data_IF_808577133211
#
_entry.id   IF_808577133211
#
_cell.length_a   1.000
_cell.length_b   1.000
_cell.length_c   1.000
_cell.angle_alpha   90.00
_cell.angle_beta   90.00
_cell.angle_gamma   90.00
#
_symmetry.space_group_name_H-M   'P 1'
#
loop_
_entity.id
_entity.type
_entity.pdbx_description
1 polymer ?
#
# COMPACT_ATOMS: atom_id res chain seq x y z
N UNK A 1 -12.33 20.71 -4.28
CA UNK A 1 -12.60 19.94 -5.36
C UNK A 1 -11.70 18.21 -5.10
N UNK A 2 -11.87 17.53 -5.63
CA UNK A 2 -11.29 16.07 -5.03
C UNK A 2 -10.73 15.54 -5.81
N UNK A 3 -10.43 15.99 -7.25
CA UNK A 3 -9.36 16.42 -8.54
C UNK A 3 -8.69 17.93 -8.62
N UNK A 4 -7.07 17.32 -8.95
CA UNK A 4 -6.67 18.77 -9.68
C UNK A 4 -7.29 19.20 -10.66
N UNK A 5 -7.47 18.72 -11.31
CA UNK A 5 -7.90 18.96 -12.64
C UNK A 5 -9.12 17.60 -13.52
N UNK A 6 -9.69 17.63 -14.39
CA UNK A 6 -9.97 16.86 -15.41
C UNK A 6 -9.46 17.04 -17.03
N UNK A 7 -9.55 16.49 -17.76
CA UNK A 7 -8.84 16.47 -18.66
C UNK A 7 -9.49 15.53 -19.98
N UNK A 8 -9.54 15.43 -21.16
CA UNK A 8 -10.26 14.80 -21.99
C UNK A 8 -8.64 14.22 -22.61
N UNK A 9 -8.33 13.43 -22.85
CA UNK A 9 -7.18 12.37 -24.02
C UNK A 9 -6.05 12.36 -22.64
N UNK A 10 -4.80 11.88 -23.23
CA UNK A 10 -3.69 11.59 -22.50
C UNK A 10 -2.38 13.24 -23.42
N UNK A 11 -2.23 13.53 -22.31
CA UNK A 11 -0.96 14.76 -22.71
C UNK A 11 0.34 14.55 -23.35
N UNK A 12 0.65 13.13 -22.84
CA UNK A 12 2.16 12.42 -22.96
C UNK A 12 1.95 11.28 -24.31
N UNK A 13 3.56 11.17 -24.32
CA UNK A 13 3.33 9.73 -25.35
C UNK A 13 3.05 8.19 -25.25
N UNK A 14 2.65 7.59 -26.07
CA UNK A 14 2.70 6.18 -25.52
C UNK A 14 3.63 5.99 -24.78
N UNK A 15 4.02 4.82 -23.78
CA UNK A 15 4.51 4.57 -23.00
C UNK A 15 5.09 3.39 -23.32
N UNK A 16 3.89 2.18 -23.64
CA UNK A 16 3.56 1.21 -24.23
C UNK A 16 3.57 -0.53 -23.36
N UNK A 17 3.15 0.21 -21.81
CA UNK A 17 3.38 -0.77 -20.96
C UNK A 17 2.03 -1.31 -20.56
N UNK A 18 2.38 -2.65 -20.60
CA UNK A 18 1.58 -3.88 -20.50
C UNK A 18 0.79 -3.67 -19.20
N UNK A 19 -0.27 -4.55 -18.78
CA UNK A 19 -0.11 -4.88 -17.65
C UNK A 19 0.17 -5.52 -16.91
N UNK A 20 1.43 -6.43 -17.36
CA UNK A 20 2.21 -7.17 -16.22
C UNK A 20 3.21 -6.31 -15.98
N UNK A 21 3.88 -5.50 -16.97
CA UNK A 21 4.77 -4.58 -16.80
C UNK A 21 4.36 -3.88 -15.49
N UNK A 22 3.35 -3.00 -15.36
CA UNK A 22 2.66 -1.59 -14.18
C UNK A 22 2.82 -3.11 -13.10
N UNK A 23 2.86 -4.35 -12.85
CA UNK A 23 2.86 -5.03 -11.77
C UNK A 23 4.06 -5.13 -11.68
N UNK A 24 5.54 -4.41 -11.80
CA UNK A 24 6.73 -4.41 -11.65
C UNK A 24 6.51 -2.67 -10.84
N UNK A 25 6.18 -2.16 -11.07
CA UNK A 25 5.97 -0.53 -10.96
C UNK A 25 5.39 -0.78 -9.01
N UNK A 26 6.24 -0.93 -7.98
CA UNK A 26 5.17 -0.89 -6.53
C UNK A 26 4.12 0.46 -6.04
N UNK A 27 3.03 0.14 -5.66
CA UNK A 27 1.89 0.50 -5.47
C UNK A 27 2.43 1.99 -4.10
N UNK A 28 2.37 2.67 -4.78
CA UNK A 28 2.39 4.24 -3.80
C UNK A 28 1.12 4.82 -3.86
N UNK A 29 1.00 5.46 -2.29
CA UNK A 29 -0.14 6.15 -1.94
C UNK A 29 -0.23 7.78 -2.49
N UNK A 30 -1.27 8.07 -3.11
CA UNK A 30 -1.66 9.48 -3.92
C UNK A 30 -2.43 10.06 -3.43
N UNK A 31 -2.76 11.34 -3.19
CA UNK A 31 -3.93 11.88 -3.09
C UNK A 31 -4.64 12.27 -4.08
N UNK A 32 -6.13 12.52 -3.78
CA UNK A 32 -6.87 12.86 -4.73
C UNK A 32 -6.39 14.11 -6.08
N UNK A 33 -6.37 15.23 -4.60
CA UNK A 33 -6.41 16.50 -5.04
C UNK A 33 -4.83 16.78 -5.95
N UNK A 34 -3.94 15.55 -5.76
CA UNK A 34 -2.76 15.88 -6.73
C UNK A 34 -2.71 15.12 -8.20
N UNK A 35 -4.17 14.67 -8.50
CA UNK A 35 -4.08 13.65 -9.18
C UNK A 35 -5.47 14.80 -10.71
N UNK A 36 -4.66 14.87 -12.09
CA UNK A 36 -5.78 15.19 -12.85
C UNK A 36 -5.75 13.98 -13.69
N UNK A 37 -7.21 13.49 -13.91
CA UNK A 37 -8.14 12.79 -14.65
C UNK A 37 -7.65 12.71 -16.39
N UNK A 38 -7.79 11.28 -16.99
CA UNK A 38 -7.36 11.52 -18.64
C UNK A 38 -8.65 11.38 -19.01
N UNK A 39 -9.49 11.17 -18.75
CA UNK A 39 -10.98 10.82 -18.73
C UNK A 39 -12.01 11.38 -17.71
N UNK A 40 -12.98 11.96 -18.90
CA UNK A 40 -14.05 12.87 -18.48
C UNK A 40 -15.26 12.06 -18.22
N UNK A 41 -15.44 10.73 -18.55
CA UNK A 41 -16.70 9.77 -18.66
C UNK A 41 -16.47 9.26 -17.18
N UNK A 42 -17.69 9.21 -16.28
CA UNK A 42 -17.73 8.18 -15.28
C UNK A 42 -18.95 7.13 -15.18
N UNK A 43 -18.98 6.05 -15.40
CA UNK A 43 -19.91 5.32 -15.78
C UNK A 43 -20.73 4.60 -14.21
N UNK A 44 -21.84 5.55 -14.03
CA UNK A 44 -22.21 5.11 -12.75
C UNK A 44 -22.85 3.20 -12.20
N UNK A 45 -22.71 2.53 -13.27
CA UNK A 45 -23.43 1.14 -12.87
C UNK A 45 -22.14 0.48 -13.05
N UNK A 46 -20.55 0.84 -13.35
CA UNK A 46 -19.67 0.53 -12.77
C UNK A 46 -19.47 1.22 -11.21
N UNK A 47 -19.35 2.32 -11.17
CA UNK A 47 -18.80 3.44 -9.81
C UNK A 47 -19.96 1.61 -8.71
N UNK A 48 -21.08 1.81 -8.80
CA UNK A 48 -22.08 0.82 -8.14
C UNK A 48 -21.82 -0.20 -7.52
N UNK A 49 -20.90 -1.27 -8.99
CA UNK A 49 -20.95 -2.51 -8.79
C UNK A 49 -20.18 -2.72 -7.94
N UNK A 50 -20.19 -4.13 -7.10
CA UNK A 50 -19.53 -4.68 -6.00
C UNK A 50 -17.81 -5.07 -6.55
N UNK A 51 -18.17 -5.63 -8.01
CA UNK A 51 -16.87 -6.07 -8.99
C UNK A 51 -16.23 -5.05 -9.39
N UNK A 52 -16.26 -3.80 -9.43
CA UNK A 52 -16.03 -2.75 -9.84
C UNK A 52 -14.46 -2.26 -9.91
N UNK A 53 -13.80 -3.38 -8.89
CA UNK A 53 -12.79 -3.32 -8.97
C UNK A 53 -11.73 -3.96 -9.50
N UNK A 54 -12.59 -5.13 -10.11
CA UNK A 54 -12.01 -6.25 -10.95
C UNK A 54 -11.59 -5.70 -12.20
N UNK A 55 -10.83 -4.96 -13.38
CA UNK A 55 -10.79 -4.59 -14.42
C UNK A 55 -8.65 -4.78 -14.02
N UNK A 56 -8.42 -6.29 -14.14
CA UNK A 56 -6.95 -6.04 -14.40
C UNK A 56 -5.83 -5.94 -12.83
N UNK A 57 -5.60 -4.83 -12.28
CA UNK A 57 -4.73 -4.08 -11.61
C UNK A 57 -6.01 -4.28 -10.07
N UNK A 58 -5.11 -4.22 -8.78
CA UNK A 58 -5.48 -4.00 -7.54
C UNK A 58 -5.26 -2.13 -7.20
N UNK A 59 -4.37 -1.90 -8.20
CA UNK A 59 -3.90 -0.13 -7.54
C UNK A 59 -4.26 0.54 -9.39
N UNK A 60 -4.41 1.57 -8.82
CA UNK A 60 -4.83 2.60 -10.45
C UNK A 60 -3.36 3.05 -10.70
N UNK A 61 -3.66 2.93 -11.91
CA UNK A 61 -2.14 3.48 -12.83
C UNK A 61 -2.52 5.03 -12.81
N UNK A 62 -0.81 5.81 -12.98
CA UNK A 62 -1.34 7.19 -12.50
C UNK A 62 0.34 7.53 -13.84
N UNK A 63 0.92 8.33 -14.35
CA UNK A 63 1.82 8.65 -15.02
C UNK A 63 2.04 10.36 -14.75
N UNK A 64 2.82 10.46 -14.59
CA UNK A 64 3.95 11.66 -14.64
C UNK A 64 4.58 12.28 -15.60
N UNK A 65 3.94 13.32 -15.87
CA UNK A 65 4.47 14.02 -16.97
C UNK A 65 4.71 15.41 -16.94
N UNK A 66 5.64 16.14 -17.08
CA UNK A 66 5.54 17.61 -16.90
C UNK A 66 5.42 18.00 -15.60
N UNK A 67 5.95 17.42 -14.20
CA UNK A 67 5.95 17.78 -12.84
C UNK A 67 3.88 17.91 -12.72
N UNK A 68 3.03 17.37 -13.81
CA UNK A 68 2.18 16.70 -13.43
C UNK A 68 1.77 15.11 -13.57
N UNK A 69 0.67 14.74 -12.18
CA UNK A 69 0.15 13.58 -12.59
C UNK A 69 -1.07 12.98 -12.93
N UNK A 70 -0.80 12.62 -13.90
CA UNK A 70 -1.99 11.89 -14.49
C UNK A 70 -3.04 10.29 -13.96
N UNK A 71 -4.29 10.67 -14.09
CA UNK A 71 -4.81 9.48 -13.34
C UNK A 71 -5.45 8.48 -14.78
N UNK A 72 -4.85 7.98 -15.26
CA UNK A 72 -5.38 6.64 -16.40
C UNK A 72 -6.18 5.79 -16.22
N UNK A 73 -6.35 4.67 -14.98
CA UNK A 73 -6.98 3.98 -14.66
C UNK A 73 -7.38 4.18 -12.90
N UNK A 74 -8.47 3.35 -12.85
CA UNK A 74 -9.04 3.82 -11.55
C UNK A 74 -9.59 5.07 -11.12
N UNK A 75 -10.63 5.72 -12.01
CA UNK A 75 -11.17 6.43 -11.90
C UNK A 75 -12.60 6.36 -10.67
N UNK A 76 -13.38 5.37 -10.76
CA UNK A 76 -14.06 5.03 -10.40
C UNK A 76 -13.39 4.43 -8.53
N UNK A 77 -12.49 4.02 -8.19
CA UNK A 77 -11.98 3.77 -7.08
C UNK A 77 -11.80 4.83 -6.53
N UNK A 78 -10.90 5.73 -7.49
CA UNK A 78 -10.63 7.28 -7.12
C UNK A 78 -11.93 8.06 -5.96
N UNK A 79 -13.05 8.14 -7.13
CA UNK A 79 -14.42 8.73 -6.89
C UNK A 79 -14.77 7.81 -5.53
N UNK A 80 -14.94 6.48 -5.76
CA UNK A 80 -15.17 5.86 -4.51
C UNK A 80 -14.49 6.19 -3.13
N UNK A 81 -13.58 6.35 -3.09
CA UNK A 81 -12.68 6.75 -1.61
C UNK A 81 -13.36 7.67 -1.57
N UNK A 82 -13.47 9.15 -2.72
CA UNK A 82 -13.67 10.47 -2.04
C UNK A 82 -14.90 10.74 -1.48
N UNK A 83 -16.07 9.87 -2.07
CA UNK A 83 -17.55 9.10 -1.45
C UNK A 83 -17.45 8.46 -0.09
N UNK A 84 -16.59 8.12 0.28
CA UNK A 84 -16.10 7.63 1.56
C UNK A 84 -15.39 8.33 2.46
N UNK A 85 -15.23 9.70 2.30
CA UNK A 85 -14.18 10.65 2.93
C UNK A 85 -12.91 10.21 2.77
N UNK A 86 -12.39 9.75 1.92
CA UNK A 86 -10.61 9.31 1.85
C UNK A 86 -10.86 10.07 1.05
N UNK A 87 -9.31 10.71 1.24
CA UNK A 87 -9.01 11.84 -0.23
C UNK A 87 -7.46 11.06 -0.72
N UNK A 88 -7.36 9.33 -0.99
CA UNK A 88 -6.29 9.54 -0.83
C UNK A 88 -6.59 7.88 -1.68
N UNK A 89 -5.56 7.16 -2.64
CA UNK A 89 -5.71 6.52 -2.99
C UNK A 89 -4.47 5.70 -3.58
N UNK A 90 -4.41 4.30 -3.49
CA UNK A 90 -2.95 3.79 -3.97
C UNK A 90 -2.81 3.49 -5.37
N UNK A 91 -1.64 3.92 -5.93
CA UNK A 91 -1.50 3.98 -7.31
C UNK A 91 0.11 3.48 -8.01
N UNK A 92 0.30 2.60 -8.91
CA UNK A 92 1.42 2.56 -9.52
C UNK A 92 1.49 3.82 -10.16
N UNK A 93 2.91 4.61 -10.18
CA UNK A 93 3.63 5.90 -10.95
C UNK A 93 4.22 5.63 -11.56
N UNK A 94 4.43 5.79 -13.25
CA UNK A 94 5.23 5.69 -14.13
C UNK A 94 5.69 7.26 -14.19
N UNK A 95 7.01 7.09 -14.14
CA UNK A 95 7.61 8.54 -14.39
C UNK A 95 8.47 9.01 -15.38
N UNK A 96 7.36 9.49 -16.66
CA UNK A 96 7.65 9.60 -18.23
C UNK A 96 8.96 11.00 -17.62
N UNK A 97 8.72 11.94 -16.89
CA UNK A 97 9.93 12.84 -17.13
C UNK A 97 11.36 11.63 -16.67
N UNK A 98 11.49 10.86 -16.18
CA UNK A 98 12.48 10.10 -15.56
C UNK A 98 13.07 9.53 -17.04
N UNK A 99 12.16 8.94 -18.09
CA UNK A 99 12.73 8.63 -18.73
C UNK A 99 13.02 9.37 -20.18
N UNK A 100 14.48 8.70 -20.56
CA UNK A 100 15.29 9.79 -21.48
C UNK A 100 14.34 9.57 -23.21
N UNK A 101 14.36 10.87 -23.47
CA UNK A 101 13.69 10.70 -25.02
C UNK A 101 14.15 9.76 -25.93
N UNK A 102 13.52 8.78 -26.50
CA UNK A 102 13.61 7.77 -27.14
C UNK A 102 13.63 6.71 -26.51
N UNK A 103 13.30 6.58 -25.30
CA UNK A 103 13.32 5.00 -24.43
C UNK A 103 11.97 4.54 -24.64
N UNK A 104 11.52 3.68 -24.50
CA UNK A 104 10.16 2.96 -24.10
C UNK A 104 10.41 2.94 -22.88
N UNK A 105 9.04 3.35 -21.90
CA UNK A 105 9.23 2.62 -20.21
C UNK A 105 9.15 1.77 -20.02
N UNK A 106 8.68 0.64 -21.09
CA UNK A 106 9.01 -0.88 -20.97
C UNK A 106 10.28 -1.64 -21.22
N UNK A 107 11.17 -1.19 -21.96
CA UNK A 107 12.75 -1.38 -21.85
C UNK A 107 13.14 -0.88 -20.63
N UNK A 108 13.04 0.25 -19.86
CA UNK A 108 13.76 0.52 -18.30
C UNK A 108 12.88 -0.24 -17.07
N UNK A 109 11.83 -0.92 -17.80
CA UNK A 109 10.59 -1.12 -16.94
C UNK A 109 11.67 -3.17 -16.84
N UNK A 110 12.77 -3.63 -17.45
CA UNK A 110 12.79 -4.96 -18.07
C UNK A 110 14.25 -5.06 -16.82
N UNK A 111 15.00 -4.69 -16.44
CA UNK A 111 15.45 -4.97 -15.48
C UNK A 111 14.97 -4.95 -14.14
N UNK A 112 13.49 -4.38 -13.90
CA UNK A 112 13.16 -4.44 -12.78
C UNK A 112 12.92 -6.26 -12.33
N UNK A 113 13.16 -6.43 -10.94
CA UNK A 113 12.16 -7.82 -10.39
C UNK A 113 10.77 -7.31 -10.11
N UNK A 114 10.12 -7.76 -10.32
CA UNK A 114 8.88 -8.17 -10.16
C UNK A 114 8.35 -8.45 -8.75
N UNK A 115 7.91 -6.98 -8.14
CA UNK A 115 7.40 -6.76 -6.94
C UNK A 115 6.27 -7.80 -6.75
N UNK A 116 6.90 -8.74 -6.08
CA UNK A 116 6.24 -9.69 -4.54
C UNK A 116 5.30 -8.86 -3.74
N UNK A 117 4.12 -9.26 -3.51
CA UNK A 117 3.55 -8.39 -2.97
C UNK A 117 3.60 -8.77 -1.28
N UNK A 118 4.12 -8.07 -0.65
CA UNK A 118 4.87 -7.84 0.87
C UNK A 118 4.47 -8.74 1.55
N UNK A 119 5.01 -10.04 1.55
CA UNK A 119 5.25 -10.52 2.77
C UNK A 119 5.10 -9.63 3.94
N UNK A 120 4.02 -10.40 4.61
CA UNK A 120 3.73 -9.25 5.96
C UNK A 120 4.34 -10.18 6.98
N UNK A 121 5.47 -9.36 7.34
CA UNK A 121 6.16 -9.74 8.39
C UNK A 121 5.51 -9.59 9.57
N UNK A 122 5.46 -10.49 10.35
CA UNK A 122 4.50 -10.61 11.67
C UNK A 122 5.34 -9.46 12.34
N UNK A 123 4.99 -8.82 13.34
CA UNK A 123 5.40 -7.91 14.08
C UNK A 123 6.63 -8.76 14.77
N UNK A 124 7.87 -8.43 14.94
CA UNK A 124 8.79 -8.96 16.06
C UNK A 124 8.32 -8.09 17.21
N UNK A 125 8.02 -9.73 18.58
CA UNK A 125 7.34 -9.04 19.58
C UNK A 125 8.58 -8.40 20.48
N UNK A 126 9.22 -7.21 20.23
CA UNK A 126 9.95 -6.55 21.29
C UNK A 126 9.10 -6.62 22.60
N UNK A 127 9.05 -7.62 23.19
CA UNK A 127 9.34 -7.35 24.85
C UNK A 127 11.02 -6.89 25.25
N UNK A 128 10.84 -6.19 26.11
CA UNK A 128 11.99 -5.56 26.51
C UNK A 128 12.55 -6.68 28.15
N UNK A 129 13.50 -7.07 27.38
CA UNK A 129 14.02 -8.01 28.69
C UNK A 129 14.52 -7.13 29.77
N UNK A 130 13.42 -7.35 31.24
CA UNK A 130 13.62 -6.94 31.77
C UNK A 130 14.73 -7.93 33.25
N UNK A 131 16.20 -7.26 33.48
CA UNK A 131 17.27 -7.78 33.48
C UNK A 131 16.97 -7.98 35.20
N UNK A 132 16.65 -9.22 35.67
CA UNK A 132 16.43 -9.11 37.21
C UNK A 132 17.66 -9.74 37.48
N UNK A 133 18.47 -9.45 38.48
CA UNK A 133 19.30 -9.94 39.40
C UNK A 133 19.25 -11.14 39.91
N UNK A 134 20.14 -11.93 39.75
CA UNK A 134 20.26 -13.76 40.51
C UNK A 134 19.71 -13.81 42.23
N UNK A 135 18.66 -14.47 42.63
CA UNK A 135 18.69 -14.91 43.84
C UNK A 135 19.39 -15.75 44.50
N UNK A 136 20.24 -15.04 45.04
CA UNK A 136 20.83 -16.52 45.95
C UNK A 136 19.98 -17.37 46.74
N UNK A 137 20.46 -18.69 46.78
CA UNK A 137 19.98 -19.55 47.52
C UNK A 137 20.11 -19.18 49.48
N UNK A 138 19.03 -19.30 50.23
CA UNK A 138 19.44 -18.38 50.97
C UNK A 138 19.41 -20.32 51.48
N UNK A 139 20.21 -20.61 52.50
CA UNK A 139 21.23 -22.09 53.25
C UNK A 139 19.69 -22.16 54.27
N UNK A 140 19.39 -23.56 54.57
CA UNK A 140 18.70 -23.76 55.40
C UNK A 140 18.46 -24.23 56.53
N UNK A 141 17.35 -23.70 57.04
CA UNK A 141 16.99 -24.17 58.34
C UNK A 141 15.83 -25.06 59.28
N UNK A 142 16.19 -25.73 60.22
CA UNK A 142 15.08 -27.34 59.86
C UNK A 142 13.57 -26.74 60.39
N UNK A 143 12.63 -27.77 59.73
CA UNK A 143 11.62 -28.22 60.07
C UNK A 143 11.72 -28.63 61.54
N UNK A 144 10.80 -27.96 63.06
CA UNK A 144 10.61 -28.78 63.69
C UNK A 144 9.17 -29.37 64.03
N UNK A 145 8.94 -30.41 64.50
CA UNK A 145 7.40 -30.64 64.70
C UNK A 145 7.55 -30.59 66.07
N UNK A 146 6.37 -30.17 66.90
CA UNK A 146 5.74 -30.94 67.89
C UNK A 146 3.73 -30.21 67.72
N UNK A 147 3.17 -31.28 67.89
CA UNK A 147 2.72 -32.27 69.24
C UNK A 147 1.57 -32.72 69.64
N UNK A 148 1.23 -33.57 69.23
CA UNK A 148 -0.43 -34.36 69.68
C UNK A 148 -1.21 -33.69 71.16
N UNK A 149 -2.48 -33.38 70.96
CA UNK A 149 -3.30 -33.40 71.79
C UNK A 149 -4.64 -33.70 71.51
N UNK A 150 -5.41 -34.57 71.89
CA UNK A 150 -6.75 -35.06 72.53
C UNK A 150 -7.60 -34.08 73.29
N UNK A 151 -8.72 -33.98 73.06
CA UNK A 151 -9.45 -34.17 74.15
C UNK A 151 -10.80 -35.36 74.01
N UNK A 152 -10.65 -36.41 74.71
CA UNK A 152 -11.85 -36.67 75.84
C UNK A 152 -12.82 -36.36 75.54
#
# INVERSE_FOLDING_TARGET
>A
MIFRGVRDGKPYPDHGLTHRDWAKIPPRQFRLDELTTVTTVLALDRLLSEDSTFYGDLFAHAVRWHGEIYLEDGLHRAVRSALRNRNVIHARMLDLDAVAPGQTASESLADLPIARPAELTPPIDQRPESSAPPRRPAAGRGWSVPGSRRPR
#
